data_IF_582718544320
#
_entry.id   IF_582718544320
#
_cell.length_a   1.000
_cell.length_b   1.000
_cell.length_c   1.000
_cell.angle_alpha   90.00
_cell.angle_beta   90.00
_cell.angle_gamma   90.00
#
_symmetry.space_group_name_H-M   'P 1'
#
loop_
_entity.id
_entity.type
_entity.pdbx_description
1 polymer ?
#
# COMPACT_ATOMS: atom_id res chain seq x y z
N UNK A 1 -5.36 -17.23 45.35
CA UNK A 1 -4.90 -18.97 45.14
C UNK A 1 -5.47 -19.23 43.85
N UNK A 2 -6.89 -18.95 44.22
CA UNK A 2 -7.86 -19.54 42.61
C UNK A 2 -7.78 -19.10 41.57
N UNK A 3 -6.79 -17.18 41.97
CA UNK A 3 -6.96 -16.05 40.72
C UNK A 3 -5.68 -16.93 40.00
N UNK A 4 -4.53 -17.32 40.67
CA UNK A 4 -3.08 -17.85 39.96
C UNK A 4 -3.31 -18.81 39.30
N UNK A 5 -4.46 -19.58 40.09
CA UNK A 5 -4.67 -21.15 39.05
C UNK A 5 -5.38 -20.92 37.78
N UNK A 6 -6.09 -19.83 37.74
CA UNK A 6 -7.10 -19.60 36.67
C UNK A 6 -5.87 -19.12 35.51
N UNK A 7 -5.52 -17.96 36.13
CA UNK A 7 -4.10 -17.92 35.17
C UNK A 7 -3.15 -18.52 34.78
N UNK A 8 -2.44 -19.31 35.51
CA UNK A 8 -1.42 -20.35 34.73
C UNK A 8 -1.97 -21.17 34.13
N UNK A 9 -3.33 -21.36 34.28
CA UNK A 9 -4.03 -22.80 33.41
C UNK A 9 -4.81 -21.62 31.39
N UNK A 10 -4.95 -20.40 31.68
CA UNK A 10 -4.65 -19.77 30.57
C UNK A 10 -3.69 -19.59 29.99
N UNK A 11 -2.35 -19.35 30.59
CA UNK A 11 -1.34 -18.77 30.25
C UNK A 11 -0.66 -20.13 29.45
N UNK A 12 -0.96 -20.77 29.90
CA UNK A 12 -0.37 -22.72 29.69
C UNK A 12 -1.04 -23.07 28.05
N UNK A 13 -2.18 -22.91 28.23
CA UNK A 13 -3.11 -22.91 26.52
C UNK A 13 -2.09 -21.89 25.82
N UNK A 14 -2.53 -20.92 26.12
CA UNK A 14 -1.67 -20.04 24.99
C UNK A 14 -0.51 -19.94 24.47
N UNK A 15 0.58 -20.62 25.67
CA UNK A 15 2.10 -21.22 25.64
C UNK A 15 2.13 -22.28 24.46
N UNK A 16 1.68 -22.98 24.80
CA UNK A 16 1.40 -24.57 23.83
C UNK A 16 1.10 -23.52 22.05
N UNK A 17 0.17 -22.94 22.12
CA UNK A 17 -0.57 -22.69 20.74
C UNK A 17 0.47 -21.80 20.17
N UNK A 18 1.14 -20.11 21.05
CA UNK A 18 2.66 -20.11 20.08
C UNK A 18 3.65 -20.82 19.58
N UNK A 19 3.91 -21.62 20.81
CA UNK A 19 4.99 -22.84 20.42
C UNK A 19 4.75 -23.21 19.08
N UNK A 20 3.84 -23.56 18.93
CA UNK A 20 2.94 -24.85 17.64
C UNK A 20 3.10 -23.57 16.01
N UNK A 21 3.39 -22.03 16.60
CA UNK A 21 2.80 -21.03 15.59
C UNK A 21 4.69 -20.92 15.03
N UNK A 22 5.36 -20.37 15.60
CA UNK A 22 6.90 -19.85 15.88
C UNK A 22 8.11 -20.94 15.63
N UNK A 23 7.85 -21.86 15.13
CA UNK A 23 9.03 -23.43 15.60
C UNK A 23 9.43 -23.45 16.67
N UNK A 24 9.41 -23.71 17.71
CA UNK A 24 9.50 -24.21 19.22
C UNK A 24 10.82 -23.19 19.58
N UNK A 25 10.11 -21.88 19.91
CA UNK A 25 11.01 -21.06 20.88
C UNK A 25 10.55 -21.60 22.42
N UNK A 26 11.25 -21.95 22.82
CA UNK A 26 11.18 -22.78 24.49
C UNK A 26 11.30 -21.39 25.64
N UNK A 27 10.85 -20.67 26.35
CA UNK A 27 10.35 -19.88 27.10
C UNK A 27 10.88 -20.58 28.68
N UNK A 28 11.52 -20.33 29.81
CA UNK A 28 11.31 -20.46 30.87
C UNK A 28 10.42 -19.63 31.56
N UNK A 29 9.65 -20.29 32.75
CA UNK A 29 8.51 -20.23 33.47
C UNK A 29 9.03 -18.75 34.18
N UNK A 30 10.09 -18.77 34.56
CA UNK A 30 10.21 -17.38 35.78
C UNK A 30 10.34 -16.11 34.39
N UNK A 31 10.76 -16.41 32.95
CA UNK A 31 11.29 -15.53 32.33
C UNK A 31 9.32 -14.85 31.94
N UNK A 32 8.75 -15.74 31.49
CA UNK A 32 7.04 -15.41 31.23
C UNK A 32 6.66 -14.41 31.95
N UNK A 33 6.94 -14.38 33.21
CA UNK A 33 5.85 -13.76 34.51
C UNK A 33 6.66 -12.48 34.19
N UNK A 34 7.82 -11.98 33.83
CA UNK A 34 8.60 -11.02 33.98
C UNK A 34 8.83 -10.16 32.90
N UNK A 35 8.92 -10.72 31.71
CA UNK A 35 8.95 -10.40 29.99
C UNK A 35 7.66 -9.55 29.96
N UNK A 36 7.76 -8.18 29.54
CA UNK A 36 6.97 -7.28 29.34
C UNK A 36 6.65 -7.44 28.10
N UNK A 37 7.36 -8.51 27.28
CA UNK A 37 7.06 -8.36 26.04
C UNK A 37 5.78 -9.58 25.45
N UNK A 38 5.56 -10.50 26.53
CA UNK A 38 4.51 -12.14 26.48
C UNK A 38 3.24 -10.98 26.50
N UNK A 39 2.90 -9.85 27.65
CA UNK A 39 1.99 -9.14 28.20
C UNK A 39 1.62 -8.17 27.14
N UNK A 40 1.93 -7.38 26.40
CA UNK A 40 2.08 -6.85 25.58
C UNK A 40 1.26 -7.28 24.16
N UNK A 41 2.04 -8.25 23.78
CA UNK A 41 1.78 -8.90 22.36
C UNK A 41 0.04 -9.48 22.73
N UNK A 42 -0.24 -9.62 23.74
CA UNK A 42 -1.70 -10.18 24.13
C UNK A 42 -2.81 -9.52 24.98
N UNK A 43 -2.39 -8.37 24.62
CA UNK A 43 -3.78 -6.94 25.28
C UNK A 43 -3.96 -6.91 27.33
N UNK A 44 -2.45 -7.92 28.04
CA UNK A 44 -2.73 -7.50 29.36
C UNK A 44 -2.40 -6.15 30.26
N UNK A 45 -2.99 -5.02 29.75
CA UNK A 45 -2.88 -3.72 29.96
C UNK A 45 -2.92 -3.56 31.39
N UNK A 46 -3.58 -4.28 32.23
CA UNK A 46 -3.46 -3.93 33.68
C UNK A 46 -2.27 -4.63 34.62
N UNK A 47 -1.90 -5.81 33.93
CA UNK A 47 -0.51 -6.47 34.25
C UNK A 47 0.68 -5.11 33.98
N UNK A 48 0.65 -5.08 32.56
CA UNK A 48 1.81 -3.63 31.99
C UNK A 48 1.57 -2.44 33.68
N UNK A 49 0.30 -2.21 33.67
CA UNK A 49 0.30 -1.18 34.39
C UNK A 49 1.17 -1.69 35.26
N UNK A 50 1.04 -2.17 36.59
CA UNK A 50 1.44 -2.85 37.83
C UNK A 50 2.92 -2.94 37.45
N UNK A 51 3.39 -3.18 36.20
CA UNK A 51 4.67 -3.20 35.93
C UNK A 51 5.41 -1.79 35.92
N UNK A 52 5.09 -1.23 35.56
CA UNK A 52 5.31 -0.12 35.08
C UNK A 52 5.41 0.83 36.28
N UNK A 53 4.55 0.66 37.40
CA UNK A 53 4.44 1.31 38.87
C UNK A 53 5.78 1.06 39.89
N UNK A 54 6.78 0.23 39.09
CA UNK A 54 7.85 -0.64 39.91
C UNK A 54 9.35 -0.06 39.11
N UNK A 55 8.79 -0.48 37.77
CA UNK A 55 10.19 0.06 36.53
C UNK A 55 9.86 1.05 35.32
N UNK A 56 9.33 2.27 35.60
CA UNK A 56 8.82 3.68 34.56
C UNK A 56 9.23 3.18 33.16
N UNK A 57 10.47 3.11 33.23
CA UNK A 57 11.33 2.97 31.09
C UNK A 57 11.10 2.12 31.05
N UNK A 58 11.33 0.76 31.88
CA UNK A 58 11.89 -0.49 31.30
C UNK A 58 10.87 -1.49 30.12
N UNK A 59 9.94 -1.28 30.51
CA UNK A 59 8.33 -1.97 30.62
C UNK A 59 7.36 -2.37 29.56
N UNK A 60 7.89 -0.73 28.78
CA UNK A 60 6.63 -0.08 27.41
C UNK A 60 7.44 -0.58 26.59
N UNK A 61 8.54 0.11 26.71
CA UNK A 61 9.79 0.18 25.15
C UNK A 61 9.74 -1.39 24.74
N UNK A 62 10.12 -2.35 25.37
CA UNK A 62 10.32 -3.72 25.58
C UNK A 62 9.29 -4.77 25.00
N UNK A 63 7.84 -4.41 25.77
CA UNK A 63 6.77 -5.02 25.36
C UNK A 63 6.09 -4.53 23.74
N UNK A 64 6.66 -3.45 23.20
CA UNK A 64 6.63 -2.97 22.34
C UNK A 64 7.23 -3.25 21.17
N UNK A 65 8.94 -3.77 21.64
CA UNK A 65 9.90 -4.21 20.53
C UNK A 65 9.75 -6.00 20.62
N UNK A 66 9.59 -6.23 21.93
CA UNK A 66 9.18 -7.60 21.39
C UNK A 66 7.99 -8.08 20.23
N UNK A 67 6.77 -7.43 20.49
CA UNK A 67 5.64 -7.74 19.44
C UNK A 67 6.25 -7.26 18.24
N UNK A 68 7.28 -6.28 18.07
CA UNK A 68 8.30 -5.72 16.97
C UNK A 68 9.03 -6.60 16.17
N UNK A 69 9.52 -7.87 16.99
CA UNK A 69 10.35 -9.36 16.58
C UNK A 69 9.50 -10.61 16.06
N UNK A 70 8.58 -10.65 16.51
CA UNK A 70 7.44 -11.75 15.98
C UNK A 70 6.92 -11.20 14.46
N UNK A 71 7.03 -10.68 13.58
CA UNK A 71 6.30 -10.27 12.06
C UNK A 71 7.24 -9.81 11.42
N UNK A 72 8.42 -9.72 11.62
CA UNK A 72 9.27 -8.96 10.34
C UNK A 72 9.99 -10.05 9.46
N UNK A 73 9.08 -10.79 9.00
CA UNK A 73 9.97 -11.22 7.24
C UNK A 73 10.91 -10.15 6.47
N UNK A 74 11.08 -8.61 6.87
CA UNK A 74 11.58 -7.36 6.13
C UNK A 74 13.29 -6.89 7.32
N UNK A 75 13.94 -6.42 6.57
CA UNK A 75 15.31 -5.78 7.14
C UNK A 75 14.77 -4.36 7.72
N UNK A 76 14.42 -4.38 8.88
CA UNK A 76 14.53 -2.91 9.28
C UNK A 76 15.32 -1.86 8.59
N UNK A 77 15.42 -0.86 8.69
CA UNK A 77 16.39 0.28 8.75
C UNK A 77 16.37 0.71 9.95
N UNK A 78 17.08 1.65 10.27
CA UNK A 78 17.03 1.99 11.54
C UNK A 78 16.11 2.87 12.45
N UNK A 79 14.90 2.43 13.08
CA UNK A 79 13.82 3.63 13.26
C UNK A 79 14.17 3.77 14.83
N UNK A 80 14.77 4.63 15.01
CA UNK A 80 15.03 5.42 16.53
C UNK A 80 13.69 6.07 16.80
N UNK A 81 12.72 5.29 16.87
CA UNK A 81 11.58 5.33 16.51
C UNK A 81 10.66 6.51 18.14
N UNK A 82 9.89 6.90 17.63
CA UNK A 82 8.95 7.26 19.46
C UNK A 82 7.67 6.72 19.68
N UNK A 83 7.48 6.40 20.90
CA UNK A 83 6.50 5.16 21.53
C UNK A 83 5.25 5.43 20.85
N UNK A 84 5.20 6.51 21.04
CA UNK A 84 3.43 6.97 20.05
C UNK A 84 3.49 6.09 18.23
N UNK A 85 4.67 5.96 17.27
CA UNK A 85 4.77 5.81 16.22
C UNK A 85 4.79 4.17 15.91
N UNK A 86 5.30 3.96 17.15
CA UNK A 86 4.84 1.95 16.98
C UNK A 86 4.10 1.39 17.62
N UNK A 87 3.27 2.31 18.78
CA UNK A 87 1.55 2.05 19.09
C UNK A 87 0.37 2.38 17.86
N UNK A 88 0.79 3.47 17.27
CA UNK A 88 -0.05 4.07 16.09
C UNK A 88 -0.07 3.02 14.76
N UNK A 89 1.28 2.57 14.11
CA UNK A 89 1.49 1.14 13.52
C UNK A 89 0.46 0.30 13.90
N UNK A 90 0.22 -0.39 15.19
CA UNK A 90 -0.17 -1.60 16.14
C UNK A 90 -1.55 -1.35 16.20
N UNK A 91 -2.30 -0.25 15.85
CA UNK A 91 -3.51 0.42 15.93
C UNK A 91 -4.10 0.16 17.51
N UNK A 92 -3.27 0.10 18.79
CA UNK A 92 -3.72 0.34 20.37
C UNK A 92 -3.83 1.51 20.76
N UNK A 93 -5.42 1.81 20.72
CA UNK A 93 -5.66 3.27 20.85
C UNK A 93 -5.59 3.13 22.66
N UNK A 94 -5.77 1.67 23.20
CA UNK A 94 -5.47 1.84 24.81
C UNK A 94 -4.21 2.75 25.49
N UNK A 95 -3.21 1.93 24.81
CA UNK A 95 -1.95 2.24 25.05
C UNK A 95 -1.12 3.32 24.37
N UNK A 96 -1.70 4.48 23.20
CA UNK A 96 -1.63 5.85 22.96
C UNK A 96 -2.55 6.77 24.12
N UNK A 97 -4.06 6.34 24.79
CA UNK A 97 -4.33 7.01 25.70
C UNK A 97 -3.24 7.40 26.66
N UNK A 98 -3.19 5.85 27.29
CA UNK A 98 -1.94 6.03 28.48
C UNK A 98 -1.24 6.72 28.38
N UNK A 99 -0.27 6.70 26.82
CA UNK A 99 1.21 7.42 26.95
C UNK A 99 0.55 8.93 26.70
N UNK A 100 -1.05 9.08 26.39
CA UNK A 100 -0.83 10.83 26.12
C UNK A 100 -0.86 11.37 27.69
N UNK A 101 -1.26 10.57 28.66
CA UNK A 101 -1.70 11.01 30.26
C UNK A 101 -0.07 11.17 30.90
N UNK A 102 0.51 9.97 30.51
CA UNK A 102 1.45 9.19 31.63
C UNK A 102 2.97 9.98 30.70
N UNK A 103 3.46 10.13 29.20
CA UNK A 103 4.39 10.77 28.82
C UNK A 103 4.25 11.43 27.50
N UNK A 104 3.45 12.63 28.03
CA UNK A 104 3.08 13.81 27.05
C UNK A 104 4.08 14.59 26.21
N UNK A 105 5.31 14.51 27.14
CA UNK A 105 6.54 14.85 26.48
C UNK A 105 7.51 14.12 25.47
N UNK A 106 6.59 13.34 24.71
CA UNK A 106 7.15 12.03 24.07
C UNK A 106 5.90 12.23 22.83
N UNK A 107 4.75 13.01 23.03
CA UNK A 107 3.56 13.20 21.95
C UNK A 107 4.34 14.09 20.57
N UNK A 108 4.87 15.57 21.12
CA UNK A 108 5.35 16.84 20.10
C UNK A 108 5.92 16.27 18.86
N UNK A 109 7.03 15.70 18.89
CA UNK A 109 7.64 14.70 18.30
C UNK A 109 7.49 13.39 17.85
N UNK A 110 6.05 12.98 17.46
CA UNK A 110 5.96 11.72 17.13
C UNK A 110 5.07 12.38 15.78
N UNK A 111 4.76 10.98 15.09
CA UNK A 111 4.57 10.84 13.51
C UNK A 111 3.10 9.95 14.04
N UNK A 112 2.34 10.53 15.18
CA UNK A 112 1.46 9.07 15.30
C UNK A 112 0.24 8.44 14.24
N UNK A 113 -0.18 10.06 13.59
CA UNK A 113 -0.75 10.13 12.50
C UNK A 113 -0.54 9.44 11.34
N UNK A 114 0.62 9.49 10.75
CA UNK A 114 1.27 8.82 9.63
C UNK A 114 1.33 7.15 10.00
N UNK A 115 1.91 6.78 10.88
CA UNK A 115 1.88 5.57 11.36
C UNK A 115 0.75 4.60 11.49
N UNK A 116 -0.55 5.40 12.06
CA UNK A 116 -1.59 5.03 12.16
C UNK A 116 -2.56 4.93 10.77
N UNK A 117 -1.99 6.01 9.74
CA UNK A 117 -2.21 5.89 8.36
C UNK A 117 -1.98 4.92 7.69
N UNK A 118 -0.51 4.53 7.72
CA UNK A 118 0.74 3.51 7.14
C UNK A 118 -0.10 2.20 7.11
N UNK A 119 -0.53 2.06 8.95
CA UNK A 119 -0.85 0.85 9.10
C UNK A 119 -2.72 1.16 9.04
N UNK A 120 -3.63 1.43 8.12
CA UNK A 120 -4.82 1.65 7.77
C UNK A 120 -5.79 1.69 9.13
N UNK A 121 -5.36 2.13 10.06
CA UNK A 121 -5.85 1.79 11.46
C UNK A 121 -6.92 3.79 11.80
N UNK A 122 -7.90 3.47 10.58
CA UNK A 122 -8.88 4.79 11.17
C UNK A 122 -9.40 5.50 12.36
N UNK A 123 -9.42 4.54 13.39
CA UNK A 123 -9.41 5.04 14.85
C UNK A 123 -8.24 5.72 15.03
N UNK A 124 -7.30 5.81 15.31
CA UNK A 124 -6.36 6.35 15.78
C UNK A 124 -6.21 7.67 14.63
N UNK A 125 -6.48 7.97 13.68
CA UNK A 125 -6.81 9.31 13.13
C UNK A 125 -7.40 9.43 13.29
N UNK A 126 -9.21 9.26 13.68
CA UNK A 126 -10.25 10.03 14.66
C UNK A 126 -9.26 10.63 15.79
N UNK A 127 -8.86 9.71 16.58
CA UNK A 127 -8.47 10.34 18.05
C UNK A 127 -7.68 11.53 17.74
N UNK A 128 -6.28 11.04 16.81
CA UNK A 128 -5.23 12.05 16.44
C UNK A 128 -6.23 13.52 16.27
N UNK A 129 -6.75 13.11 14.99
CA UNK A 129 -7.80 14.58 14.67
C UNK A 129 -8.85 15.58 15.61
N UNK A 130 -9.09 14.43 16.75
CA UNK A 130 -10.22 15.29 17.58
C UNK A 130 -8.93 15.79 18.58
N UNK A 131 -7.83 14.89 19.49
CA UNK A 131 -7.29 15.45 20.31
C UNK A 131 -5.81 16.27 20.24
N UNK A 132 -5.35 15.76 19.10
CA UNK A 132 -4.10 16.09 18.43
C UNK A 132 -4.05 16.46 17.29
N UNK A 133 -4.71 17.68 17.05
CA UNK A 133 -4.92 18.16 15.23
C UNK A 133 -3.56 18.66 15.12
N UNK A 134 -2.68 18.93 15.53
CA UNK A 134 -1.33 19.63 15.17
C UNK A 134 -0.56 18.57 14.91
N UNK A 135 -0.07 17.40 15.08
CA UNK A 135 0.05 15.82 14.11
C UNK A 135 -0.18 15.46 12.85
N UNK A 136 -1.41 16.39 12.58
CA UNK A 136 -2.01 15.85 11.35
C UNK A 136 -1.13 17.16 9.75
N UNK A 137 -1.23 16.75 8.71
CA UNK A 137 -0.83 18.02 7.80
C UNK A 137 -1.70 17.75 6.67
N UNK A 138 -3.00 18.19 6.59
CA UNK A 138 -3.69 17.78 5.62
C UNK A 138 -2.99 18.26 4.12
N UNK A 139 -2.14 18.80 4.02
CA UNK A 139 -1.64 19.76 2.72
C UNK A 139 -0.79 19.06 1.84
N UNK A 140 -0.29 17.91 2.31
CA UNK A 140 0.00 16.28 2.23
C UNK A 140 -0.68 15.84 0.82
N UNK A 141 -0.85 15.34 -0.14
CA UNK A 141 -1.61 15.00 -0.84
C UNK A 141 -1.04 13.34 -1.13
N UNK A 142 -0.20 13.36 -0.76
CA UNK A 142 0.22 11.72 -0.44
C UNK A 142 -0.70 10.68 0.50
N UNK A 143 -1.19 11.56 0.62
CA UNK A 143 -2.00 10.90 2.08
C UNK A 143 -3.36 10.20 0.93
N UNK A 144 -4.22 10.66 0.22
CA UNK A 144 -4.99 10.56 -0.86
C UNK A 144 -4.26 9.41 -1.61
N UNK A 145 -3.25 10.13 -2.53
CA UNK A 145 -2.54 9.23 -3.52
C UNK A 145 -2.62 7.55 -2.92
N UNK A 146 -2.16 7.40 -1.68
CA UNK A 146 -1.47 6.14 -1.21
C UNK A 146 -2.93 5.48 -0.84
N UNK A 147 -4.19 6.03 -0.45
CA UNK A 147 -5.27 4.99 -0.61
C UNK A 147 -5.83 4.96 -1.55
N UNK A 148 -5.64 5.73 -2.26
CA UNK A 148 -6.40 5.18 -3.57
C UNK A 148 -5.75 3.90 -4.46
N UNK A 149 -4.20 3.94 -4.04
CA UNK A 149 -3.59 2.83 -4.60
C UNK A 149 -3.80 1.37 -4.45
N UNK A 150 -5.14 1.11 -3.39
CA UNK A 150 -5.12 -0.09 -2.61
C UNK A 150 -6.87 -0.10 -2.14
N UNK A 151 -8.01 -1.37 -2.94
CA UNK A 151 -8.93 -1.35 -2.50
C UNK A 151 -9.43 -1.43 -0.91
N UNK A 152 -8.55 -1.93 -0.27
CA UNK A 152 -9.12 -2.15 0.99
C UNK A 152 -8.49 -1.08 1.95
N UNK A 153 -8.34 -0.13 1.32
CA UNK A 153 -8.25 1.55 1.78
C UNK A 153 -8.84 2.54 1.19
N UNK A 154 -10.18 2.23 0.77
CA UNK A 154 -11.34 2.76 0.49
C UNK A 154 -12.22 3.43 1.86
N UNK A 155 -12.72 3.21 2.19
CA UNK A 155 -12.81 3.59 3.68
C UNK A 155 -12.32 4.81 3.97
N UNK A 156 -11.27 3.99 3.94
CA UNK A 156 -9.48 5.83 4.77
C UNK A 156 -9.74 6.42 3.81
N UNK A 157 -9.59 6.23 2.35
CA UNK A 157 -9.88 7.33 1.14
C UNK A 157 -10.87 8.29 1.76
N UNK A 158 -11.98 7.87 1.70
CA UNK A 158 -13.44 8.66 1.76
C UNK A 158 -12.92 9.21 3.23
N UNK A 159 -13.13 8.76 4.26
CA UNK A 159 -12.42 9.80 5.57
C UNK A 159 -11.26 10.97 5.65
N UNK A 160 -10.24 10.24 5.08
CA UNK A 160 -9.24 11.43 4.99
C UNK A 160 -9.44 12.51 3.84
N UNK A 161 -10.46 12.34 2.79
CA UNK A 161 -10.83 13.47 1.85
C UNK A 161 -12.01 13.81 2.85
N UNK A 162 -13.34 13.42 3.78
CA UNK A 162 -14.04 14.46 4.10
C UNK A 162 -13.30 15.21 5.16
N UNK A 163 -12.25 14.80 5.97
CA UNK A 163 -11.19 15.80 6.70
C UNK A 163 -10.64 17.21 5.68
N UNK A 164 -10.54 16.59 4.41
CA UNK A 164 -10.14 18.11 3.83
C UNK A 164 -8.51 17.94 3.45
N UNK A 165 -8.20 16.50 3.42
CA UNK A 165 -7.04 16.96 2.62
C UNK A 165 -6.95 16.90 1.22
N UNK A 166 -5.88 18.13 0.98
CA UNK A 166 -5.73 17.93 -0.92
C UNK A 166 -5.12 17.01 -1.60
N UNK A 167 -6.28 17.29 -2.15
CA UNK A 167 -6.33 16.00 -3.66
C UNK A 167 -5.84 16.33 -4.51
N UNK A 168 -4.80 15.40 -4.93
CA UNK A 168 -3.69 15.85 -6.29
C UNK A 168 -4.58 15.97 -7.48
N UNK A 169 -4.38 17.04 -8.37
CA UNK A 169 -5.16 17.01 -9.73
C UNK A 169 -4.94 15.74 -10.90
N UNK A 170 -4.67 15.03 -10.62
CA UNK A 170 -4.11 14.06 -11.37
C UNK A 170 -4.68 13.09 -10.80
N UNK A 171 -5.76 12.65 -9.81
CA UNK A 171 -6.19 11.86 -8.59
C UNK A 171 -7.25 10.44 -9.61
N UNK A 172 -7.83 11.09 -10.66
CA UNK A 172 -8.57 10.18 -11.01
C UNK A 172 -7.48 9.30 -12.57
N UNK A 173 -6.66 9.74 -12.91
CA UNK A 173 -5.29 9.39 -13.56
C UNK A 173 -4.78 8.42 -12.70
N UNK A 174 -4.35 8.60 -11.38
CA UNK A 174 -4.07 7.75 -10.48
C UNK A 174 -5.05 6.20 -10.09
N UNK A 175 -6.15 6.94 -10.15
CA UNK A 175 -7.20 5.64 -9.37
C UNK A 175 -7.13 4.77 -11.20
N UNK A 176 -7.06 5.22 -11.85
CA UNK A 176 -7.14 4.53 -13.47
C UNK A 176 -5.62 3.44 -13.22
N UNK A 177 -4.52 3.66 -13.02
CA UNK A 177 -3.76 2.66 -12.52
C UNK A 177 -3.89 1.64 -11.48
N UNK A 178 -4.63 1.92 -10.62
CA UNK A 178 -5.23 1.03 -9.32
C UNK A 178 -5.88 0.03 -9.64
N UNK A 179 -6.33 -1.09 -8.60
CA UNK A 179 -7.12 -2.02 -8.68
C UNK A 179 -8.25 -0.95 -7.81
N UNK A 180 -8.37 -0.25 -7.26
CA UNK A 180 -9.22 0.52 -6.45
C UNK A 180 -10.46 1.52 -7.86
N UNK A 181 -11.09 0.62 -8.50
CA UNK A 181 -12.27 0.96 -9.00
C UNK A 181 -13.39 1.50 -8.42
N UNK A 182 -13.64 1.40 -7.11
CA UNK A 182 -14.43 2.06 -6.50
C UNK A 182 -14.27 3.42 -6.10
N UNK A 183 -13.10 3.64 -5.68
CA UNK A 183 -12.57 5.11 -5.83
C UNK A 183 -12.93 5.96 -6.88
N UNK A 184 -12.43 5.53 -7.69
CA UNK A 184 -12.45 5.55 -9.16
C UNK A 184 -14.29 6.33 -9.15
N UNK A 185 -14.95 5.64 -9.39
CA UNK A 185 -16.47 5.67 -9.74
C UNK A 185 -16.75 6.95 -8.56
N UNK A 186 -16.49 6.72 -7.63
CA UNK A 186 -16.87 7.26 -6.08
C UNK A 186 -16.15 8.88 -6.94
N UNK A 187 -15.21 9.34 -7.03
CA UNK A 187 -14.55 10.37 -7.12
C UNK A 187 -15.18 10.70 -8.70
N UNK A 188 -15.33 10.05 -9.51
CA UNK A 188 -16.46 10.98 -10.59
C UNK A 188 -17.89 10.87 -10.14
N UNK A 189 -18.44 10.30 -9.29
CA UNK A 189 -19.99 10.75 -9.57
C UNK A 189 -20.29 11.91 -8.15
N UNK A 190 -18.91 12.15 -7.28
CA UNK A 190 -18.57 12.91 -5.92
C UNK A 190 -18.16 13.97 -6.19
N UNK A 191 -17.41 14.21 -7.17
CA UNK A 191 -16.48 15.28 -7.06
C UNK A 191 -16.10 16.28 -8.38
N UNK A 192 -15.29 17.18 -8.84
CA UNK A 192 -15.27 17.98 -9.81
C UNK A 192 -13.78 17.22 -10.24
N UNK A 193 -13.18 16.48 -9.74
CA UNK A 193 -12.31 16.01 -10.79
C UNK A 193 -12.74 14.77 -11.78
N UNK A 194 -11.91 14.99 -12.94
CA UNK A 194 -11.76 14.67 -14.13
C UNK A 194 -11.19 13.54 -14.85
N UNK A 195 -11.05 12.85 -15.44
CA UNK A 195 -9.82 11.92 -15.88
C UNK A 195 -9.34 12.65 -17.07
N UNK A 196 -7.92 12.28 -17.45
CA UNK A 196 -7.56 12.96 -18.79
C UNK A 196 -7.40 11.60 -19.76
N UNK A 197 -6.87 11.46 -20.72
CA UNK A 197 -6.17 10.71 -21.68
C UNK A 197 -5.11 9.64 -20.82
N UNK A 198 -4.43 10.16 -19.74
CA UNK A 198 -3.57 9.50 -19.31
C UNK A 198 -4.32 8.66 -18.15
N UNK A 199 -5.64 8.81 -17.85
CA UNK A 199 -6.02 7.73 -17.49
C UNK A 199 -6.36 6.80 -17.97
N UNK A 200 -6.33 6.73 -19.44
CA UNK A 200 -6.41 5.60 -20.80
C UNK A 200 -5.02 4.61 -20.24
N UNK A 201 -4.03 5.49 -20.61
CA UNK A 201 -2.84 5.19 -20.47
C UNK A 201 -2.51 4.13 -19.28
N UNK A 202 -2.96 4.76 -18.14
CA UNK A 202 -2.35 4.54 -17.21
C UNK A 202 -3.15 2.61 -16.79
N UNK A 203 -4.37 2.80 -17.23
CA UNK A 203 -5.45 1.71 -17.07
C UNK A 203 -4.31 0.60 -17.88
N UNK A 204 -4.32 0.94 -19.18
CA UNK A 204 -3.51 0.21 -20.35
C UNK A 204 -2.35 -0.48 -19.90
N UNK A 205 -1.17 0.30 -19.02
CA UNK A 205 -0.19 -0.20 -18.37
C UNK A 205 -0.57 -1.20 -17.02
N UNK A 206 -1.71 -1.15 -16.33
CA UNK A 206 -2.06 -2.18 -15.40
C UNK A 206 -2.93 -2.81 -15.56
N UNK A 207 -3.33 -2.77 -17.57
CA UNK A 207 -3.73 -4.53 -17.81
C UNK A 207 -5.39 -3.95 -17.72
N UNK A 208 -6.15 -3.18 -17.35
CA UNK A 208 -7.36 -3.17 -16.84
C UNK A 208 -8.69 -2.79 -17.92
N UNK A 209 -9.02 -3.85 -18.35
CA UNK A 209 -10.18 -4.05 -19.62
C UNK A 209 -11.48 -3.11 -19.05
N UNK A 210 -11.58 -3.37 -18.10
CA UNK A 210 -12.87 -2.48 -17.29
C UNK A 210 -12.91 -1.46 -17.15
N UNK A 211 -11.67 -0.75 -16.53
CA UNK A 211 -11.69 0.51 -16.87
C UNK A 211 -11.38 1.49 -17.65
N UNK A 212 -10.75 0.53 -19.10
CA UNK A 212 -10.43 1.50 -20.20
C UNK A 212 -12.17 1.40 -20.92
N UNK A 213 -13.36 0.48 -20.59
CA UNK A 213 -14.40 0.73 -20.93
C UNK A 213 -15.25 1.56 -20.53
N UNK A 214 -15.02 1.42 -19.04
CA UNK A 214 -15.66 2.47 -18.15
C UNK A 214 -15.21 3.79 -18.66
N UNK A 215 -14.01 4.49 -18.73
CA UNK A 215 -13.35 5.63 -18.98
C UNK A 215 -14.45 6.32 -20.92
N UNK A 216 -14.33 5.01 -21.29
CA UNK A 216 -14.77 5.41 -22.77
C UNK A 216 -15.86 6.08 -22.90
N UNK A 217 -17.17 5.16 -21.86
CA UNK A 217 -18.36 4.92 -21.64
C UNK A 217 -19.11 6.13 -20.86
N UNK A 218 -18.10 5.93 -19.56
CA UNK A 218 -18.91 7.13 -18.55
C UNK A 218 -18.01 8.52 -18.75
N UNK A 219 -16.98 8.49 -19.12
CA UNK A 219 -15.95 9.64 -18.96
C UNK A 219 -15.68 10.18 -20.71
N UNK A 220 -16.34 10.07 -21.45
CA UNK A 220 -16.75 10.10 -22.95
C UNK A 220 -14.97 10.63 -23.15
N UNK A 221 -14.07 9.39 -23.17
CA UNK A 221 -12.60 9.64 -23.73
C UNK A 221 -12.22 8.79 -24.95
N UNK A 222 -11.52 9.41 -25.70
CA UNK A 222 -11.10 8.81 -26.77
C UNK A 222 -9.92 7.60 -26.95
N UNK A 223 -9.94 6.73 -27.15
CA UNK A 223 -8.63 5.94 -27.60
C UNK A 223 -7.29 6.50 -27.80
N UNK A 224 -6.26 6.17 -27.62
CA UNK A 224 -5.51 7.20 -28.41
C UNK A 224 -4.22 6.19 -28.85
N UNK A 225 -3.56 6.48 -29.91
CA UNK A 225 -2.21 5.96 -30.67
C UNK A 225 -1.64 5.50 -29.34
N UNK A 226 -1.17 6.88 -28.00
CA UNK A 226 -0.31 6.74 -26.94
C UNK A 226 -0.73 5.88 -25.99
N UNK A 227 -2.01 5.21 -25.97
CA UNK A 227 -2.63 3.62 -25.29
C UNK A 227 -1.97 2.31 -25.54
N UNK A 228 -1.79 2.35 -26.98
CA UNK A 228 -1.78 1.24 -28.11
C UNK A 228 -0.57 1.31 -27.77
N UNK A 229 0.78 2.22 -27.67
CA UNK A 229 2.02 2.18 -27.22
C UNK A 229 2.02 1.79 -25.74
N UNK A 230 1.26 2.26 -25.05
CA UNK A 230 1.70 1.93 -23.30
C UNK A 230 1.52 0.70 -23.51
N UNK A 231 0.71 -0.14 -23.82
CA UNK A 231 -0.19 -1.30 -23.65
C UNK A 231 0.83 -2.42 -24.43
N UNK A 232 1.56 -1.72 -25.70
CA UNK A 232 2.72 -2.40 -26.35
C UNK A 232 3.91 -2.19 -25.33
N UNK A 233 4.39 -1.25 -24.64
CA UNK A 233 5.70 -1.34 -24.10
C UNK A 233 5.30 -2.17 -22.77
N UNK A 234 3.87 -2.41 -21.97
CA UNK A 234 3.33 -3.33 -20.76
C UNK A 234 3.79 -4.49 -21.51
N UNK A 235 3.79 -4.68 -22.19
CA UNK A 235 3.60 -6.55 -22.43
C UNK A 235 2.18 -6.98 -22.78
N UNK A 236 1.98 -6.33 -22.88
CA UNK A 236 0.07 -6.64 -22.99
C UNK A 236 -0.33 -7.08 -24.14
N UNK A 237 -0.30 -8.36 -24.73
CA UNK A 237 -0.49 -8.44 -25.97
C UNK A 237 -2.07 -8.55 -26.26
N UNK A 238 -2.78 -9.54 -25.27
CA UNK A 238 -4.32 -9.62 -25.28
C UNK A 238 -5.34 -8.13 -25.42
N UNK A 239 -4.85 -7.21 -24.61
CA UNK A 239 -5.25 -5.99 -24.43
C UNK A 239 -5.02 -4.73 -25.89
N UNK A 240 -3.26 -5.35 -26.46
CA UNK A 240 -3.03 -4.80 -28.10
C UNK A 240 -4.09 -5.49 -28.83
N UNK A 241 -4.10 -6.52 -29.21
CA UNK A 241 -5.02 -7.37 -29.64
C UNK A 241 -6.46 -6.93 -29.74
N UNK A 242 -6.93 -6.28 -29.04
CA UNK A 242 -8.46 -5.99 -27.95
C UNK A 242 -8.55 -4.31 -28.77
N UNK A 243 -7.60 -3.38 -28.56
CA UNK A 243 -7.56 -2.20 -28.71
C UNK A 243 -7.64 -1.94 -30.31
N UNK A 244 -6.81 -3.18 -31.05
CA UNK A 244 -6.75 -2.72 -32.57
C UNK A 244 -8.06 -3.25 -32.92
N UNK A 245 -8.57 -4.16 -32.56
CA UNK A 245 -10.26 -4.52 -33.11
C UNK A 245 -10.73 -3.46 -32.47
N UNK A 246 -10.81 -2.74 -31.84
CA UNK A 246 -11.85 -1.77 -30.72
C UNK A 246 -11.37 -0.12 -31.04
N UNK A 247 -10.91 0.43 -31.71
CA UNK A 247 -10.16 1.72 -31.87
C UNK A 247 -9.43 1.67 -33.30
N UNK A 248 -9.73 2.90 -33.82
CA UNK A 248 -8.91 3.39 -35.65
C UNK A 248 -7.59 3.63 -35.51
N UNK A 249 -7.10 4.21 -34.41
CA UNK A 249 -5.90 4.90 -34.08
C UNK A 249 -4.59 4.32 -34.36
N UNK A 250 -4.69 3.34 -34.44
CA UNK A 250 -3.61 2.39 -34.24
C UNK A 250 -2.10 2.67 -33.40
N UNK A 251 -1.05 2.31 -33.63
CA UNK A 251 -0.06 2.53 -32.60
C UNK A 251 1.34 3.16 -33.31
N UNK A 252 2.00 4.05 -32.88
CA UNK A 252 3.17 4.75 -33.47
C UNK A 252 4.12 3.92 -33.99
N UNK A 253 5.01 4.25 -34.52
CA UNK A 253 6.52 3.50 -34.95
C UNK A 253 7.28 3.22 -33.41
N UNK A 254 7.16 4.27 -32.88
CA UNK A 254 7.98 3.69 -31.18
C UNK A 254 7.24 2.19 -30.86
N UNK A 255 6.01 2.14 -30.63
CA UNK A 255 5.49 0.81 -30.48
C UNK A 255 6.14 -0.48 -31.08
N UNK A 256 6.88 -0.51 -31.96
CA UNK A 256 7.63 -1.94 -32.58
C UNK A 256 9.03 -1.85 -32.28
N UNK A 257 9.48 -0.31 -31.95
CA UNK A 257 11.03 -0.52 -31.33
C UNK A 257 10.60 -0.78 -29.99
N UNK A 258 9.82 -0.65 -28.99
CA UNK A 258 9.33 -0.91 -27.65
C UNK A 258 9.52 -2.33 -27.59
N UNK A 259 8.77 -2.96 -28.48
CA UNK A 259 8.03 -4.39 -28.22
C UNK A 259 9.78 -5.07 -28.91
N UNK A 260 10.60 -4.98 -29.46
CA UNK A 260 12.01 -5.23 -30.06
C UNK A 260 13.41 -5.13 -28.66
N UNK A 261 12.91 -3.80 -28.53
CA UNK A 261 13.83 -3.33 -26.74
C UNK A 261 13.11 -4.26 -26.06
N UNK A 262 12.28 -4.85 -25.61
CA UNK A 262 11.76 -5.61 -24.55
C UNK A 262 12.13 -7.15 -24.62
N UNK A 263 11.88 -7.33 -25.79
CA UNK A 263 12.48 -8.81 -26.56
C UNK A 263 11.42 -9.79 -27.00
N UNK A 264 10.20 -9.13 -26.45
CA UNK A 264 8.85 -9.92 -26.77
C UNK A 264 8.63 -10.25 -28.61
N UNK A 265 9.24 -11.48 -28.72
CA UNK A 265 8.95 -11.63 -29.74
C UNK A 265 7.13 -12.24 -30.41
N UNK A 266 6.55 -12.38 -29.34
CA UNK A 266 4.96 -12.47 -29.93
C UNK A 266 4.31 -11.16 -30.14
N UNK A 267 4.88 -10.10 -29.51
CA UNK A 267 4.00 -8.80 -29.69
C UNK A 267 5.02 -8.31 -30.90
N UNK A 268 6.01 -8.02 -31.36
CA UNK A 268 6.87 -8.25 -32.71
C UNK A 268 6.43 -8.80 -33.68
N UNK A 269 5.95 -9.85 -34.02
CA UNK A 269 5.57 -10.77 -35.06
C UNK A 269 3.89 -10.53 -35.37
N UNK A 270 3.20 -10.21 -33.70
CA UNK A 270 1.79 -9.60 -34.26
C UNK A 270 1.75 -7.99 -34.79
N UNK A 271 2.47 -7.43 -34.17
CA UNK A 271 2.57 -6.02 -34.87
C UNK A 271 2.73 -5.87 -36.50
N UNK A 272 3.99 -6.64 -36.77
CA UNK A 272 3.97 -7.08 -38.46
C UNK A 272 3.44 -7.01 -39.12
N UNK A 273 2.66 -8.48 -38.80
CA UNK A 273 0.95 -8.61 -39.27
C UNK A 273 0.09 -8.10 -39.05
N UNK A 274 -0.15 -7.41 -38.64
CA UNK A 274 -1.43 -6.66 -38.30
C UNK A 274 -1.31 -5.22 -38.73
N UNK A 275 -0.32 -4.19 -38.89
CA UNK A 275 -0.27 -2.99 -38.79
C UNK A 275 0.67 -2.33 -40.11
N UNK A 276 -0.21 -1.40 -40.68
CA UNK A 276 0.43 -0.80 -42.04
C UNK A 276 1.72 0.16 -42.13
N UNK A 277 1.73 0.69 -40.66
CA UNK A 277 2.32 1.65 -40.11
C UNK A 277 3.77 0.95 -40.24
N UNK A 278 4.73 1.48 -41.47
CA UNK A 278 6.14 1.37 -41.45
C UNK A 278 7.04 1.45 -40.64
N UNK A 279 7.90 0.53 -40.42
CA UNK A 279 8.94 0.49 -39.89
C UNK A 279 10.17 1.30 -39.98
N UNK A 280 10.59 2.05 -39.45
CA UNK A 280 11.98 2.35 -39.68
C UNK A 280 13.11 1.42 -39.98
N UNK A 281 13.37 0.83 -41.05
CA UNK A 281 14.47 -0.41 -41.06
C UNK A 281 15.83 -0.71 -40.15
N UNK A 282 16.35 0.81 -40.21
CA UNK A 282 17.50 0.91 -40.01
C UNK A 282 17.20 1.09 -38.25
N UNK A 283 16.40 0.81 -37.28
CA UNK A 283 16.34 1.36 -35.69
C UNK A 283 16.39 -0.14 -35.53
N UNK A 284 15.64 -1.14 -35.83
CA UNK A 284 15.05 -2.73 -35.19
C UNK A 284 16.34 -3.30 -35.74
N UNK A 285 17.46 -3.40 -36.76
CA UNK A 285 18.50 -3.89 -37.34
C UNK A 285 19.75 -3.42 -36.03
N UNK A 286 19.67 -2.39 -35.70
CA UNK A 286 20.92 -1.93 -34.97
C UNK A 286 20.02 -2.10 -33.10
N UNK A 287 18.88 -2.24 -32.87
CA UNK A 287 18.14 -2.35 -31.41
C UNK A 287 18.15 -4.26 -30.83
N UNK A 288 18.14 -4.92 -32.28
CA UNK A 288 17.75 -6.55 -32.29
C UNK A 288 19.33 -6.95 -32.25
N UNK A 289 20.41 -6.11 -33.03
CA UNK A 289 21.89 -6.57 -32.78
C UNK A 289 22.24 -6.15 -31.11
N UNK A 290 21.82 -4.99 -30.98
CA UNK A 290 21.96 -4.56 -29.30
C UNK A 290 21.28 -5.55 -28.62
N UNK A 291 20.15 -6.16 -28.31
CA UNK A 291 19.84 -7.00 -27.34
C UNK A 291 20.10 -9.02 -27.43
N UNK A 292 21.34 -8.73 -28.76
CA UNK A 292 21.44 -10.03 -28.93
C UNK A 292 21.12 -11.42 -29.53
N UNK A 293 19.57 -11.12 -29.69
CA UNK A 293 18.30 -12.25 -30.12
C UNK A 293 18.64 -12.43 -32.09
N UNK A 294 19.16 -13.32 -32.18
CA UNK A 294 19.49 -13.96 -33.71
C UNK A 294 18.13 -14.19 -34.75
N UNK A 295 17.23 -14.65 -33.38
CA UNK A 295 15.77 -15.00 -33.87
C UNK A 295 15.26 -13.67 -34.57
N UNK A 296 15.64 -12.35 -34.14
CA UNK A 296 14.81 -11.34 -34.72
C UNK A 296 15.10 -10.36 -35.77
N UNK A 297 16.26 -10.95 -36.53
CA UNK A 297 16.46 -10.73 -37.69
C UNK A 297 16.10 -11.91 -38.65
#
# INVERSE_FOLDING_TARGET
>A
MFMIMMLNKLIFKYVVDISSINGRLHYKWDRVTILPEVLAAHGYIDQLKSISAIEPNLSITIAIQCKLKEHSDQPRSEIDGNVFNEVAYYGDIGIIKWLAENRSEDLASSDMFYSGFAANHQHILEYVLFLHNNLFDQSKPQYISSTIKYPNRFTLFKFIYGVGCVCPDNVMDLAAMSSNFDAMKWLHSNTTHRSTSKSLNFAAQANRFYIITWLKESCNLNYTVEMMDTAVGAGHIELVKWLNVNSTEGCSVAAMNIAAINSNLEMVNWLKENRTEGHSHGQILDVVASAGDVAML
#
